data_IF_321675889938
#
_entry.id   IF_321675889938
#
_cell.length_a   1.000
_cell.length_b   1.000
_cell.length_c   1.000
_cell.angle_alpha   90.00
_cell.angle_beta   90.00
_cell.angle_gamma   90.00
#
_symmetry.space_group_name_H-M   'P 1'
#
loop_
_entity.id
_entity.type
_entity.pdbx_description
1 polymer ?
#
# COMPACT_ATOMS: atom_id res chain seq x y z
N UNK A 1 -8.20 22.50 13.31
CA UNK A 1 -8.54 22.76 12.13
C UNK A 1 -7.79 22.77 11.36
N UNK A 2 -6.61 23.70 10.98
CA UNK A 2 -5.73 24.11 9.91
C UNK A 2 -5.02 22.08 9.90
N UNK A 3 -4.79 21.52 11.27
CA UNK A 3 -4.52 20.14 11.08
C UNK A 3 -5.43 18.74 10.26
N UNK A 4 -6.77 19.12 9.99
CA UNK A 4 -7.61 18.55 9.56
C UNK A 4 -7.74 18.79 8.59
N UNK A 5 -7.31 19.80 7.23
CA UNK A 5 -7.29 20.34 6.36
C UNK A 5 -5.67 20.04 5.39
N UNK A 6 -4.51 20.21 6.48
CA UNK A 6 -3.72 18.87 5.67
C UNK A 6 -3.85 18.10 5.46
N UNK A 7 -4.32 17.04 6.24
CA UNK A 7 -3.85 15.74 6.39
C UNK A 7 -5.28 15.48 5.41
N UNK A 8 -6.24 15.65 5.09
CA UNK A 8 -7.00 15.61 3.61
C UNK A 8 -6.41 15.88 2.65
N UNK A 9 -5.72 16.90 2.55
CA UNK A 9 -4.85 16.97 1.28
C UNK A 9 -3.97 15.78 1.17
N UNK A 10 -3.31 15.61 2.46
CA UNK A 10 -2.66 14.45 2.12
C UNK A 10 -2.76 13.27 1.86
N UNK A 11 -3.83 12.76 2.26
CA UNK A 11 -4.74 11.96 1.60
C UNK A 11 -5.20 11.24 0.39
N UNK A 12 -5.30 12.72 -0.14
CA UNK A 12 -5.76 13.10 -1.67
C UNK A 12 -4.49 12.83 -2.37
N UNK A 13 -3.49 13.63 -1.61
CA UNK A 13 -2.15 13.45 -2.26
C UNK A 13 -1.62 11.81 -2.81
N UNK A 14 -1.45 11.17 -1.40
CA UNK A 14 -1.22 9.81 -1.26
C UNK A 14 -1.84 8.82 -2.66
N UNK A 15 -2.97 9.33 -2.44
CA UNK A 15 -4.27 8.32 -3.63
C UNK A 15 -3.61 8.68 -4.63
N UNK A 16 -3.68 10.24 -5.03
CA UNK A 16 -2.98 10.40 -6.81
C UNK A 16 -1.97 9.73 -6.99
N UNK A 17 -0.94 9.81 -6.10
CA UNK A 17 0.38 9.41 -6.05
C UNK A 17 0.42 8.09 -6.28
N UNK A 18 -0.49 7.19 -5.76
CA UNK A 18 -0.11 5.73 -6.06
C UNK A 18 -1.15 5.57 -7.16
N UNK A 19 -2.20 6.17 -7.74
CA UNK A 19 -2.72 5.96 -9.02
C UNK A 19 -1.58 6.37 -10.17
N UNK A 20 -0.67 7.29 -10.09
CA UNK A 20 0.24 7.70 -11.01
C UNK A 20 1.55 6.63 -11.10
N UNK A 21 1.98 5.96 -9.99
CA UNK A 21 2.59 5.26 -9.61
C UNK A 21 3.77 5.80 -9.25
N UNK A 22 3.75 7.05 -8.79
CA UNK A 22 5.17 8.03 -8.03
C UNK A 22 5.51 7.47 -6.68
N UNK A 23 6.06 6.44 -6.63
CA UNK A 23 6.53 6.16 -5.56
C UNK A 23 7.41 6.71 -4.88
N UNK A 24 8.52 7.34 -5.10
CA UNK A 24 9.31 8.77 -4.12
C UNK A 24 8.17 9.30 -3.53
N UNK A 25 7.21 10.30 -4.29
CA UNK A 25 5.93 10.91 -3.49
C UNK A 25 5.43 10.04 -2.21
N UNK A 26 4.98 8.63 -3.11
CA UNK A 26 4.02 8.03 -1.96
C UNK A 26 5.13 7.54 -0.69
N UNK A 27 6.41 7.17 -0.85
CA UNK A 27 6.93 7.00 0.31
C UNK A 27 7.39 8.04 0.98
N UNK A 28 7.43 9.55 0.40
CA UNK A 28 7.29 10.64 1.27
C UNK A 28 6.40 11.33 2.16
N UNK A 29 5.18 11.03 1.63
CA UNK A 29 3.76 11.39 2.08
C UNK A 29 3.88 9.82 3.40
N UNK A 30 3.93 8.47 3.26
CA UNK A 30 3.47 7.77 4.23
C UNK A 30 4.81 7.83 5.33
N UNK A 31 5.84 8.17 4.67
CA UNK A 31 6.62 8.88 6.25
C UNK A 31 6.50 9.85 6.88
N UNK A 32 5.77 10.79 5.89
CA UNK A 32 5.14 11.99 6.78
C UNK A 32 4.17 11.68 8.06
N UNK A 33 3.10 10.94 7.43
CA UNK A 33 1.57 10.02 8.48
C UNK A 33 2.60 9.45 9.57
N UNK A 34 3.87 8.29 8.93
CA UNK A 34 4.07 7.72 10.25
C UNK A 34 4.47 8.64 11.42
N UNK A 35 5.53 9.54 11.02
CA UNK A 35 6.04 10.68 12.08
C UNK A 35 4.85 11.10 13.05
N UNK A 36 3.54 11.22 12.40
CA UNK A 36 2.91 12.10 12.92
C UNK A 36 1.49 11.25 13.81
N UNK A 37 1.83 9.81 13.08
CA UNK A 37 0.58 9.28 13.73
C UNK A 37 0.73 8.43 14.30
N UNK A 38 2.13 8.28 14.70
CA UNK A 38 2.62 6.71 15.85
C UNK A 38 3.37 7.60 17.02
N UNK A 39 2.66 7.47 18.20
CA UNK A 39 3.31 8.28 19.66
C UNK A 39 4.21 6.93 20.66
N UNK A 40 4.07 5.95 20.12
CA UNK A 40 5.09 4.90 20.34
C UNK A 40 4.85 3.82 19.36
N UNK A 41 5.90 2.73 19.85
CA UNK A 41 6.53 1.83 18.30
C UNK A 41 5.56 0.68 18.37
N UNK A 42 4.90 0.38 17.86
CA UNK A 42 4.27 -0.77 17.34
C UNK A 42 4.99 -1.13 15.54
N UNK A 43 5.68 -1.88 15.57
CA UNK A 43 6.50 -2.39 14.36
C UNK A 43 5.44 -3.54 13.90
N UNK A 44 4.56 -4.17 14.47
CA UNK A 44 4.22 -5.31 13.56
C UNK A 44 3.24 -5.06 12.49
N UNK A 45 3.35 -6.11 11.97
CA UNK A 45 2.79 -5.87 10.28
C UNK A 45 1.25 -5.49 10.43
N UNK A 46 0.55 -5.83 11.13
CA UNK A 46 -0.89 -5.52 11.55
C UNK A 46 -1.02 -4.21 11.76
N UNK A 47 -0.28 -3.61 12.63
CA UNK A 47 -0.61 -1.98 12.69
C UNK A 47 -0.13 -1.36 10.83
N UNK A 48 0.67 -1.60 10.09
CA UNK A 48 1.10 -0.61 8.71
C UNK A 48 -0.07 -1.76 7.88
N UNK A 49 -0.46 -2.77 8.23
CA UNK A 49 -1.82 -2.74 7.16
C UNK A 49 -2.97 -1.90 8.03
N UNK A 50 -3.40 -2.19 9.34
CA UNK A 50 -4.59 -1.55 9.02
C UNK A 50 -4.25 0.31 9.10
N UNK A 51 -3.24 0.98 9.04
CA UNK A 51 -2.67 1.94 8.51
C UNK A 51 -3.04 2.56 7.16
N UNK A 52 -2.63 1.24 6.48
CA UNK A 52 -2.68 1.67 5.37
C UNK A 52 -4.37 1.41 4.75
N UNK A 53 -5.01 0.75 5.13
CA UNK A 53 -5.97 0.18 4.82
C UNK A 53 -7.18 1.84 4.73
N UNK A 54 -6.33 1.94 6.25
CA UNK A 54 -7.47 3.43 7.09
C UNK A 54 -7.23 4.92 5.92
N UNK A 55 -5.67 4.72 5.10
CA UNK A 55 -5.41 5.68 4.68
C UNK A 55 -6.19 5.68 3.09
N UNK A 56 -6.30 4.66 2.58
CA UNK A 56 -6.70 4.40 0.84
C UNK A 56 -8.28 4.26 1.25
N UNK A 57 -8.62 4.26 2.19
CA UNK A 57 -10.31 3.79 2.55
C UNK A 57 -11.10 4.78 1.85
N UNK A 58 -12.42 4.86 1.37
CA UNK A 58 -13.31 6.00 1.34
C UNK A 58 -13.45 7.18 0.42
N UNK A 59 -12.57 6.77 -0.73
CA UNK A 59 -12.18 7.42 -2.16
C UNK A 59 -13.39 6.84 -2.73
N UNK A 60 -14.53 7.86 -3.40
CA UNK A 60 -15.12 7.34 -4.53
C UNK A 60 -14.83 6.55 -5.64
N UNK A 61 -15.70 5.62 -5.96
CA UNK A 61 -15.25 5.11 -6.82
C UNK A 61 -14.31 3.33 -6.93
N UNK A 62 -13.82 3.72 -5.87
CA UNK A 62 -13.05 2.30 -5.25
C UNK A 62 -13.09 1.67 -3.71
N UNK A 63 -12.85 0.93 -4.16
CA UNK A 63 -13.22 -0.06 -3.19
C UNK A 63 -11.69 -0.68 -2.44
N UNK A 64 -11.64 -1.10 -1.25
CA UNK A 64 -9.92 -1.56 -0.58
C UNK A 64 -10.38 -2.85 -0.03
N UNK A 65 -10.50 -3.85 -0.53
CA UNK A 65 -10.37 -5.33 -0.01
C UNK A 65 -8.86 -5.76 0.87
N UNK A 66 -9.12 -6.45 1.76
CA UNK A 66 -7.69 -7.05 2.65
C UNK A 66 -8.21 -7.95 2.75
N UNK A 67 -6.87 -8.91 2.29
CA UNK A 67 -6.30 -10.23 2.63
C UNK A 67 -5.30 -10.77 3.61
N UNK A 68 -5.47 -11.05 4.72
CA UNK A 68 -4.58 -11.23 5.66
C UNK A 68 -4.85 -13.11 6.01
N UNK A 69 -3.36 -13.56 5.79
CA UNK A 69 -3.91 -14.89 6.26
C UNK A 69 -3.33 -15.01 7.70
N UNK A 70 -3.85 -15.34 8.79
CA UNK A 70 -2.97 -15.78 10.36
C UNK A 70 -1.91 -16.58 9.97
N UNK A 71 -1.08 -16.37 10.69
CA UNK A 71 0.41 -17.53 10.70
C UNK A 71 1.13 -17.13 9.48
N UNK A 72 1.09 -16.67 8.25
CA UNK A 72 1.91 -16.74 7.00
C UNK A 72 2.15 -15.60 7.10
N UNK A 73 2.46 -14.45 7.39
CA UNK A 73 2.97 -12.75 7.21
C UNK A 73 2.07 -12.73 6.40
N UNK A 74 1.21 -12.93 5.64
CA UNK A 74 0.77 -12.40 4.42
C UNK A 74 -0.40 -11.07 5.06
N UNK A 75 -0.03 -10.01 3.63
CA UNK A 75 -0.69 -8.96 4.36
C UNK A 75 -1.10 -7.97 2.81
N UNK A 76 -1.97 -8.60 1.98
CA UNK A 76 -2.09 -8.06 0.65
C UNK A 76 -3.22 -7.02 1.03
N UNK A 77 -3.20 -5.89 0.08
CA UNK A 77 -4.45 -5.03 -0.16
C UNK A 77 -4.96 -4.82 -1.72
N UNK A 78 -6.11 -4.71 -1.50
CA UNK A 78 -6.43 -4.72 -3.64
C UNK A 78 -7.10 -3.45 -3.07
N UNK A 79 -7.10 -2.29 -4.60
CA UNK A 79 -7.46 -0.81 -4.50
C UNK A 79 -8.08 -1.17 -5.80
N UNK A 80 -9.50 -0.94 -5.79
CA UNK A 80 -10.15 -1.46 -6.94
C UNK A 80 -11.13 -0.63 -7.82
N UNK A 81 -11.23 -0.62 -8.96
CA UNK A 81 -11.87 0.81 -9.33
C UNK A 81 -13.31 0.08 -9.37
N UNK A 82 -14.73 0.61 -8.87
CA UNK A 82 -15.98 -0.05 -9.09
C UNK A 82 -16.88 -0.03 -10.22
N UNK A 83 -16.58 0.88 -11.47
CA UNK A 83 -17.22 0.76 -12.10
C UNK A 83 -16.88 0.63 -13.57
N UNK A 84 -15.91 1.08 -13.97
CA UNK A 84 -14.99 0.63 -15.38
C UNK A 84 -14.17 -0.53 -15.14
N UNK A 85 -13.83 -0.51 -13.76
CA UNK A 85 -12.67 -1.36 -13.87
C UNK A 85 -11.40 -1.43 -14.60
N UNK A 86 -10.97 -0.02 -15.04
CA UNK A 86 -9.91 0.49 -15.35
C UNK A 86 -8.78 -0.02 -14.88
N UNK A 87 -8.54 -0.04 -13.51
CA UNK A 87 -7.80 -0.33 -12.61
C UNK A 87 -8.05 -1.20 -11.35
N UNK A 88 -6.70 -1.90 -11.09
CA UNK A 88 -6.74 -2.69 -9.92
C UNK A 88 -5.69 -2.50 -9.39
N UNK A 89 -4.90 -2.25 -8.10
CA UNK A 89 -4.04 -2.26 -7.65
C UNK A 89 -4.03 -2.87 -6.22
N UNK A 90 -2.72 -3.72 -6.31
CA UNK A 90 -2.09 -4.43 -5.16
C UNK A 90 -1.15 -4.43 -4.60
N UNK A 91 -1.45 -4.31 -3.42
CA UNK A 91 -0.08 -3.99 -2.00
C UNK A 91 -0.04 -4.87 -1.54
N UNK A 92 1.44 -5.57 -1.37
CA UNK A 92 1.85 -6.63 -0.55
C UNK A 92 2.69 -5.61 0.39
N UNK A 93 2.61 -5.61 1.95
CA UNK A 93 3.25 -5.28 3.07
C UNK A 93 4.28 -6.37 3.30
N UNK A 94 5.56 -5.61 3.81
CA UNK A 94 6.75 -6.03 4.52
C UNK A 94 6.95 -5.35 5.61
N UNK A 95 7.61 -6.35 6.69
CA UNK A 95 8.45 -5.51 7.99
C UNK A 95 9.51 -5.72 8.09
N UNK A 96 10.40 -4.90 7.44
CA UNK A 96 11.73 -5.46 7.79
C UNK A 96 12.45 -5.46 9.05
N UNK A 97 13.32 -5.98 9.15
CA UNK A 97 13.85 -6.42 10.59
C UNK A 97 15.05 -4.90 10.68
N UNK A 98 16.17 -4.62 9.52
CA UNK A 98 17.06 -3.48 9.78
C UNK A 98 16.38 -2.07 8.24
N UNK A 99 17.20 -1.44 8.89
CA UNK A 99 16.77 -0.27 7.81
C UNK A 99 16.93 -0.53 6.48
N UNK A 100 18.18 -1.13 6.54
CA UNK A 100 19.02 -1.55 4.62
C UNK A 100 18.58 -2.70 3.95
N UNK A 101 17.21 -3.64 5.29
CA UNK A 101 16.64 -4.67 4.52
C UNK A 101 15.25 -4.14 3.45
N UNK A 102 15.55 -2.66 3.59
CA UNK A 102 13.94 -3.03 3.20
C UNK A 102 13.65 -2.50 1.58
N UNK A 103 14.44 -2.36 1.23
CA UNK A 103 14.85 -2.95 -0.78
C UNK A 103 14.54 -4.12 -1.12
N UNK A 104 15.38 -5.14 -0.56
CA UNK A 104 15.12 -6.37 -0.39
C UNK A 104 13.77 -6.91 -0.23
N UNK A 105 13.18 -6.31 0.72
CA UNK A 105 11.71 -6.82 1.24
C UNK A 105 10.76 -6.08 0.20
N UNK A 106 10.95 -4.90 -0.22
CA UNK A 106 10.22 -4.59 -1.61
C UNK A 106 10.05 -5.59 -2.64
N UNK A 107 11.13 -6.08 -2.86
CA UNK A 107 11.46 -7.37 -4.12
C UNK A 107 10.91 -8.45 -3.77
N UNK A 108 11.18 -8.98 -2.19
CA UNK A 108 10.22 -9.97 -2.01
C UNK A 108 8.47 -10.07 -1.98
N UNK A 109 8.27 -8.71 -1.52
CA UNK A 109 6.53 -8.14 -2.01
C UNK A 109 6.00 -8.42 -3.14
N UNK A 110 6.82 -7.94 -3.80
CA UNK A 110 6.61 -7.82 -5.39
C UNK A 110 6.40 -9.44 -6.10
N UNK A 111 7.35 -10.02 -5.77
CA UNK A 111 8.02 -11.14 -5.96
C UNK A 111 6.47 -12.20 -5.55
N UNK A 112 5.93 -11.95 -4.35
CA UNK A 112 4.65 -12.64 -3.86
C UNK A 112 3.53 -12.81 -4.50
N UNK A 113 3.72 -11.36 -4.68
CA UNK A 113 2.60 -10.76 -5.57
C UNK A 113 2.34 -11.90 -7.12
N UNK A 114 3.38 -12.00 -8.13
CA UNK A 114 3.63 -12.43 -8.74
C UNK A 114 3.53 -14.08 -9.17
N UNK A 115 4.43 -14.34 -7.92
CA UNK A 115 3.12 -15.79 -7.48
C UNK A 115 2.14 -16.30 -7.34
N UNK A 116 1.49 -15.66 -6.69
CA UNK A 116 0.10 -15.54 -6.38
C UNK A 116 -1.09 -15.15 -7.30
N UNK A 117 -0.15 -15.27 -8.85
CA UNK A 117 -0.95 -14.83 -9.81
C UNK A 117 -2.35 -13.28 -9.94
N UNK A 118 -1.87 -12.58 -8.98
CA UNK A 118 -2.96 -11.65 -8.83
C UNK A 118 -3.35 -11.20 -9.89
N UNK A 119 -2.14 -10.70 -10.54
CA UNK A 119 -2.61 -9.98 -12.11
C UNK A 119 -3.64 -11.19 -12.69
N UNK A 120 -3.36 -12.10 -13.23
CA UNK A 120 -3.73 -12.64 -14.14
C UNK A 120 -5.69 -12.84 -13.79
N UNK A 121 -5.88 -13.36 -12.16
CA UNK A 121 -7.48 -13.14 -11.71
C UNK A 121 -7.66 -11.70 -12.10
N UNK A 122 -7.34 -10.95 -11.73
CA UNK A 122 -7.51 -9.42 -11.81
C UNK A 122 -8.15 -8.99 -13.29
N UNK A 123 -7.25 -9.31 -14.46
CA UNK A 123 -7.58 -9.32 -15.75
C UNK A 123 -8.67 -9.85 -16.45
N UNK A 124 -9.06 -11.35 -15.33
CA UNK A 124 -10.19 -12.01 -15.85
C UNK A 124 -11.46 -11.33 -15.48
N UNK A 125 -11.10 -10.91 -13.97
CA UNK A 125 -12.64 -10.41 -13.31
C UNK A 125 -12.71 -8.81 -14.56
N UNK A 126 -11.69 -8.47 -15.27
CA UNK A 126 -12.52 -7.82 -15.80
C UNK A 126 -11.42 -5.94 -15.66
N UNK A 127 -10.69 -5.99 -14.89
CA UNK A 127 -9.69 -4.90 -14.97
C UNK A 127 -8.99 -4.84 -16.28
N UNK A 128 -8.53 -4.11 -16.37
CA UNK A 128 -8.00 -3.43 -17.92
C UNK A 128 -6.37 -2.97 -17.14
N UNK A 129 -5.84 -2.35 -16.41
CA UNK A 129 -5.03 -2.15 -15.69
C UNK A 129 -4.23 -2.87 -14.33
N UNK A 130 -3.74 -3.60 -14.24
CA UNK A 130 -3.03 -3.69 -12.96
C UNK A 130 -2.11 -3.45 -12.72
N UNK A 131 -2.45 -2.32 -11.49
CA UNK A 131 -0.85 -2.10 -10.68
C UNK A 131 0.09 -2.52 -9.58
N UNK A 132 1.16 -2.89 -9.55
CA UNK A 132 1.65 -4.08 -8.12
C UNK A 132 2.60 -3.08 -7.38
N UNK A 133 2.18 -3.09 -6.09
CA UNK A 133 3.43 -2.78 -4.93
C UNK A 133 3.56 -3.25 -3.99
N UNK A 134 4.97 -3.07 -3.70
CA UNK A 134 5.71 -3.77 -2.93
C UNK A 134 5.92 -2.71 -1.93
N UNK A 135 5.21 -2.85 -0.47
CA UNK A 135 5.86 -1.84 0.41
C UNK A 135 6.72 -2.28 1.70
N UNK A 136 7.65 -1.75 2.02
CA UNK A 136 8.36 -2.53 2.90
C UNK A 136 8.52 -0.99 4.37
N UNK A 137 8.37 -1.46 5.74
CA UNK A 137 7.87 -0.92 6.35
C UNK A 137 9.05 -1.23 7.73
N UNK A 138 10.07 0.07 8.15
CA UNK A 138 11.25 -0.09 9.29
C UNK A 138 10.81 0.84 10.23
N UNK A 139 9.68 1.05 11.44
CA UNK A 139 9.78 1.88 12.13
C UNK A 139 8.86 2.87 11.71
N UNK A 140 9.05 4.04 11.67
CA UNK A 140 8.40 5.02 10.74
C UNK A 140 9.38 5.14 9.56
N UNK A 141 9.80 5.11 8.78
CA UNK A 141 10.34 4.65 7.29
C UNK A 141 9.07 3.42 6.74
N UNK A 142 9.79 4.33 5.28
CA UNK A 142 9.33 2.84 4.41
C UNK A 142 9.73 3.35 2.93
N UNK A 143 9.45 2.23 2.59
CA UNK A 143 10.02 2.23 0.75
C UNK A 143 9.49 1.84 -0.14
N UNK A 144 9.10 2.23 -1.29
CA UNK A 144 7.69 1.53 -2.11
C UNK A 144 8.45 1.22 -2.96
N UNK A 145 8.23 0.38 -4.15
CA UNK A 145 8.71 -0.47 -5.45
C UNK A 145 7.26 -0.62 -6.01
N UNK A 146 7.33 -0.16 -7.01
CA UNK A 146 6.32 -0.63 -8.16
C UNK A 146 6.76 -1.35 -9.37
N UNK A 147 5.73 -2.42 -9.77
CA UNK A 147 5.71 -2.65 -11.16
C UNK A 147 4.46 -2.77 -11.73
N UNK A 148 4.43 -2.34 -13.28
CA UNK A 148 3.06 -2.18 -14.00
C UNK A 148 2.83 -3.52 -14.88
#
# INVERSE_FOLDING_TARGET
>A
WMNENIRAISRDDLFNAMLKGETENLEDILCDWLQRSISYYDTKENFYHGFLVGLLSGFDNYSVKSNRETGNGRSDIFVLENRRRKLAIVIEIKVAIKFNDMDTRCDEALKQIEDKNYEAELKNDGYQKVMKYGIAFYDKSCKVKIEE
#
